data_IF_457360614516
#
_entry.id   IF_457360614516
#
_cell.length_a   1.000
_cell.length_b   1.000
_cell.length_c   1.000
_cell.angle_alpha   90.00
_cell.angle_beta   90.00
_cell.angle_gamma   90.00
#
_symmetry.space_group_name_H-M   'P 1'
#
loop_
_entity.id
_entity.type
_entity.pdbx_description
1 polymer ?
#
# COMPACT_ATOMS: atom_id res chain seq x y z
N UNK A 1 7.77 14.26 -11.47
CA UNK A 1 6.81 13.51 -10.71
C UNK A 1 7.66 13.62 -9.23
N UNK A 2 7.89 13.99 -8.08
CA UNK A 2 8.58 13.64 -7.35
C UNK A 2 7.92 12.36 -6.90
N UNK A 3 8.96 11.42 -6.67
CA UNK A 3 8.97 9.95 -6.45
C UNK A 3 8.42 9.69 -5.04
N UNK A 4 7.16 10.45 -4.23
CA UNK A 4 6.44 10.25 -3.10
C UNK A 4 6.12 9.17 -2.65
N UNK A 5 6.56 8.65 -1.41
CA UNK A 5 6.06 7.17 -1.34
C UNK A 5 4.37 7.92 -0.62
N UNK A 6 3.46 6.52 -1.20
CA UNK A 6 2.13 6.85 -0.39
C UNK A 6 1.87 5.89 0.47
N UNK A 7 2.57 5.97 2.10
CA UNK A 7 2.17 5.32 2.82
C UNK A 7 0.74 5.67 3.30
N UNK A 8 -0.66 4.52 3.59
CA UNK A 8 -1.88 4.00 3.76
C UNK A 8 -1.64 5.32 4.52
N UNK A 9 -1.26 5.74 5.67
CA UNK A 9 -1.44 6.35 6.80
C UNK A 9 -1.69 7.61 6.14
N UNK A 10 -1.06 7.94 5.46
CA UNK A 10 -1.03 9.62 4.68
C UNK A 10 -2.68 9.65 3.76
N UNK A 11 -3.01 8.61 3.03
CA UNK A 11 -4.13 8.27 2.27
C UNK A 11 -5.29 8.27 3.18
N UNK A 12 -4.97 7.86 4.35
CA UNK A 12 -6.21 6.88 5.41
C UNK A 12 -5.77 7.97 6.43
N UNK A 13 -5.70 9.29 6.29
CA UNK A 13 -5.05 10.21 8.01
C UNK A 13 -6.36 10.11 9.09
N UNK A 14 -7.69 10.14 9.08
CA UNK A 14 -8.67 9.79 9.41
C UNK A 14 -8.85 8.39 10.30
N UNK A 15 -8.55 7.18 9.62
CA UNK A 15 -8.65 6.17 10.08
C UNK A 15 -6.93 5.75 10.56
N UNK A 16 -6.08 6.26 10.69
CA UNK A 16 -4.67 6.00 11.19
C UNK A 16 -4.70 5.61 12.04
N UNK A 17 -5.53 6.17 13.59
CA UNK A 17 -5.27 5.42 14.64
C UNK A 17 -6.00 3.88 14.70
N UNK A 18 -7.38 3.95 13.76
CA UNK A 18 -7.92 2.37 13.58
C UNK A 18 -6.54 1.72 12.93
N UNK A 19 -5.95 2.20 11.92
CA UNK A 19 -4.78 1.25 11.57
C UNK A 19 -3.98 0.65 12.59
N UNK A 20 -3.32 1.47 12.88
CA UNK A 20 -2.49 1.30 14.28
C UNK A 20 -3.06 0.32 15.30
N UNK A 21 -4.15 0.27 15.60
CA UNK A 21 -5.13 -0.46 16.55
C UNK A 21 -5.68 -1.96 15.96
N UNK A 22 -5.28 -1.95 14.79
CA UNK A 22 -5.29 -3.16 13.59
C UNK A 22 -4.19 -3.78 13.54
N UNK A 23 -3.42 -2.95 13.36
CA UNK A 23 -1.90 -3.87 13.20
C UNK A 23 -1.23 -3.99 14.38
N UNK A 24 -1.23 -5.95 14.24
CA UNK A 24 -0.93 -6.82 15.24
C UNK A 24 -2.07 -7.03 16.17
N UNK A 25 -3.66 -6.42 15.49
CA UNK A 25 -4.98 -7.39 16.09
C UNK A 25 -5.06 -7.94 15.00
N UNK A 26 -5.02 -7.09 14.05
CA UNK A 26 -5.97 -8.24 12.84
C UNK A 26 -4.60 -8.93 11.80
N UNK A 27 -4.56 -10.14 11.76
CA UNK A 27 -3.12 -10.87 11.08
C UNK A 27 -3.63 -10.36 9.80
N UNK A 28 -4.76 -9.90 8.48
CA UNK A 28 -5.37 -9.72 7.36
C UNK A 28 -4.42 -8.10 7.37
N UNK A 29 -4.72 -7.20 8.01
CA UNK A 29 -4.66 -5.77 7.97
C UNK A 29 -2.92 -5.64 8.34
N UNK A 30 -2.39 -6.67 8.46
CA UNK A 30 -0.52 -6.10 9.06
C UNK A 30 -0.42 -6.85 7.57
N UNK A 31 -0.68 -8.19 7.40
CA UNK A 31 0.21 -8.70 5.78
C UNK A 31 -0.98 -7.49 4.72
N UNK A 32 -1.71 -7.05 4.32
CA UNK A 32 -2.16 -6.20 3.43
C UNK A 32 -1.18 -4.75 3.50
N UNK A 33 -1.42 -4.64 4.81
CA UNK A 33 -0.34 -3.13 5.09
C UNK A 33 1.14 -3.39 4.41
N UNK A 34 1.83 -4.03 4.84
CA UNK A 34 3.36 -4.71 4.22
C UNK A 34 3.24 -4.81 3.08
N UNK A 35 2.47 -5.95 2.62
CA UNK A 35 2.19 -6.09 0.46
C UNK A 35 1.93 -4.29 0.09
N UNK A 36 1.28 -3.58 0.70
CA UNK A 36 1.22 -2.50 0.01
C UNK A 36 2.53 -1.60 0.13
N UNK A 37 3.31 -1.88 1.32
CA UNK A 37 4.00 -0.31 1.82
C UNK A 37 5.78 -1.11 0.63
N UNK A 38 5.73 -2.47 0.65
CA UNK A 38 6.94 -3.47 0.18
C UNK A 38 6.47 -2.98 -1.55
N UNK A 39 5.25 -2.86 -2.25
CA UNK A 39 4.72 -2.81 -3.60
C UNK A 39 5.34 -1.32 -3.93
N UNK A 40 4.58 -0.36 -3.06
CA UNK A 40 5.22 1.34 -3.05
C UNK A 40 6.46 1.54 -3.23
N UNK A 41 7.30 0.75 -2.13
CA UNK A 41 8.89 0.82 -2.29
C UNK A 41 9.27 0.10 -3.79
N UNK A 42 8.77 -0.58 -3.86
CA UNK A 42 9.39 -1.36 -5.24
C UNK A 42 8.93 -0.49 -6.33
N UNK A 43 7.96 0.02 -6.49
CA UNK A 43 7.05 1.16 -7.34
C UNK A 43 8.31 2.26 -7.72
N UNK A 44 8.89 2.58 -6.04
CA UNK A 44 9.51 3.41 -5.78
C UNK A 44 10.66 3.27 -6.82
N UNK A 45 11.38 1.93 -6.30
CA UNK A 45 12.98 1.87 -6.66
C UNK A 45 13.21 1.42 -8.13
N UNK A 46 11.84 1.54 -8.70
CA UNK A 46 11.52 0.84 -10.14
C UNK A 46 11.81 2.27 -11.27
N UNK A 47 11.03 2.98 -10.05
CA UNK A 47 10.78 4.56 -11.01
C UNK A 47 11.80 5.60 -10.63
N UNK A 48 12.88 5.14 -9.90
CA UNK A 48 13.88 5.47 -9.94
C UNK A 48 15.25 4.87 -10.13
N UNK A 49 14.66 4.10 -10.69
CA UNK A 49 15.87 3.39 -11.80
C UNK A 49 16.82 2.76 -11.66
N UNK A 50 16.25 2.18 -9.99
CA UNK A 50 17.31 1.21 -9.48
C UNK A 50 17.25 -0.06 -9.80
N UNK A 51 15.98 -0.58 -10.22
CA UNK A 51 15.17 -1.62 -11.03
C UNK A 51 15.04 -1.95 -12.43
N UNK A 52 15.26 -2.33 -13.33
CA UNK A 52 15.06 -2.61 -14.60
C UNK A 52 13.74 -3.44 -14.69
N UNK A 53 12.75 -2.72 -14.63
CA UNK A 53 11.47 -3.49 -15.04
C UNK A 53 10.12 -3.44 -16.22
N UNK A 54 9.74 -3.88 -16.85
CA UNK A 54 9.40 -3.82 -17.64
C UNK A 54 8.26 -3.09 -17.39
N UNK A 55 7.47 -2.42 -18.07
CA UNK A 55 6.06 -1.52 -18.25
C UNK A 55 4.75 -2.21 -17.82
N UNK A 56 4.79 -3.39 -18.23
CA UNK A 56 3.65 -4.09 -18.10
C UNK A 56 4.08 -5.32 -16.78
N UNK A 57 5.19 -5.16 -16.32
CA UNK A 57 5.20 -5.55 -14.50
C UNK A 57 4.47 -4.43 -13.68
N UNK A 58 5.36 -2.81 -14.29
CA UNK A 58 5.09 -1.95 -13.22
C UNK A 58 3.78 -1.55 -13.52
N UNK A 59 2.49 -1.62 -14.27
CA UNK A 59 1.56 -1.53 -14.54
C UNK A 59 0.72 -2.75 -13.72
N UNK A 60 1.32 -3.74 -13.38
CA UNK A 60 0.56 -4.78 -13.02
C UNK A 60 0.70 -4.43 -10.89
N UNK A 61 2.16 -4.07 -10.86
CA UNK A 61 2.35 -3.43 -9.88
C UNK A 61 1.50 -2.29 -9.10
N UNK A 62 1.40 -1.58 -9.97
CA UNK A 62 0.26 -0.13 -9.57
C UNK A 62 -1.06 -0.31 -9.40
N UNK A 63 -1.72 -1.97 -10.67
CA UNK A 63 -2.72 -2.27 -10.20
C UNK A 63 -3.14 -2.93 -8.55
N UNK A 64 -1.86 -3.43 -8.89
CA UNK A 64 -2.09 -4.61 -7.05
C UNK A 64 -2.04 -3.32 -5.92
N UNK A 65 -1.24 -2.39 -6.14
CA UNK A 65 -1.84 -1.26 -5.12
C UNK A 65 -2.79 -0.65 -5.03
N UNK A 66 -3.51 0.01 -5.96
CA UNK A 66 -4.97 -0.23 -6.31
C UNK A 66 -5.74 -1.09 -5.41
N UNK A 67 -5.61 -2.20 -5.83
CA UNK A 67 -6.33 -3.28 -5.39
C UNK A 67 -6.15 -3.64 -3.52
N UNK A 68 -5.09 -3.19 -3.31
CA UNK A 68 -4.13 -3.39 -1.99
C UNK A 68 -5.24 -2.33 -0.87
N UNK A 69 -5.34 -1.01 -1.80
CA UNK A 69 -5.76 0.21 -0.94
C UNK A 69 -7.45 -0.35 -1.09
N UNK A 70 -7.79 -0.76 -1.65
CA UNK A 70 -9.30 -1.07 -2.22
C UNK A 70 -9.60 -2.31 -1.11
N UNK A 71 -8.77 -2.72 -0.53
CA UNK A 71 -9.02 -4.11 0.49
C UNK A 71 -8.80 -3.44 1.76
N UNK A 72 -7.57 -3.12 2.14
CA UNK A 72 -7.78 -2.15 3.18
C UNK A 72 -8.98 -1.33 3.68
N UNK A 73 -9.09 -0.30 2.37
CA UNK A 73 -10.44 0.43 2.70
C UNK A 73 -11.72 -0.15 2.97
N UNK A 74 -12.22 -1.24 2.64
CA UNK A 74 -12.91 -1.91 3.07
C UNK A 74 -13.21 -2.66 4.55
N UNK A 75 -11.77 -3.15 4.60
CA UNK A 75 -11.56 -3.70 5.82
C UNK A 75 -11.69 -2.64 7.14
N UNK A 76 -10.88 -1.19 6.78
CA UNK A 76 -11.11 -0.32 7.78
C UNK A 76 -12.78 -0.23 7.77
N UNK A 77 -13.57 -0.24 6.83
CA UNK A 77 -15.02 0.18 6.89
C UNK A 77 -15.27 -0.90 7.36
N UNK A 78 -15.21 -2.18 7.21
CA UNK A 78 -15.66 -3.48 8.48
C UNK A 78 -15.45 -2.87 9.55
N UNK A 79 -14.22 -2.69 10.22
CA UNK A 79 -13.87 -2.52 11.52
C UNK A 79 -14.21 -1.19 11.82
N UNK A 80 -14.54 -0.76 11.73
CA UNK A 80 -15.12 0.95 12.74
C UNK A 80 -16.66 0.99 12.70
#
# INVERSE_FOLDING_TARGET
MPLEHHPLSREFPEQKALMTRLHGKDANFTRMAASYEELDKKIYDIEDGREAMDDLALNSLKLQRVTLKDEIADLLKRSG
#
